data_IF_787558689513
#
_entry.id   IF_787558689513
#
_cell.length_a   1.000
_cell.length_b   1.000
_cell.length_c   1.000
_cell.angle_alpha   90.00
_cell.angle_beta   90.00
_cell.angle_gamma   90.00
#
_symmetry.space_group_name_H-M   'P 1'
#
loop_
_entity.id
_entity.type
_entity.pdbx_description
1 polymer ?
#
# COMPACT_ATOMS: atom_id res chain seq x y z
N UNK A 1 3.05 25.32 -5.82
CA UNK A 1 1.30 25.05 -6.22
C UNK A 1 1.36 24.00 -7.30
N UNK A 2 0.88 22.97 -6.92
CA UNK A 2 0.75 21.64 -7.67
C UNK A 2 -0.62 21.77 -8.73
N UNK A 3 -0.35 21.78 -10.07
CA UNK A 3 -0.97 21.42 -11.20
C UNK A 3 -2.24 20.77 -10.39
N UNK A 4 -3.62 20.85 -10.97
CA UNK A 4 -4.40 20.29 -10.72
C UNK A 4 -4.46 19.03 -11.66
N UNK A 5 -4.29 17.70 -11.23
CA UNK A 5 -4.01 16.61 -11.73
C UNK A 5 -6.02 16.47 -12.46
N UNK A 6 -5.67 16.17 -13.94
CA UNK A 6 -7.25 16.58 -14.55
C UNK A 6 -7.44 14.64 -15.20
N UNK A 7 -6.58 14.25 -14.94
CA UNK A 7 -6.82 12.51 -15.56
C UNK A 7 -6.64 11.63 -13.87
N UNK A 8 -8.03 10.74 -13.93
CA UNK A 8 -7.64 9.69 -12.85
C UNK A 8 -7.16 8.57 -13.10
N UNK A 9 -6.16 8.59 -12.32
CA UNK A 9 -4.68 7.60 -12.17
C UNK A 9 -4.84 6.15 -11.02
N UNK A 10 -4.09 5.43 -11.06
CA UNK A 10 -4.55 4.27 -10.32
C UNK A 10 -3.07 4.22 -9.55
N UNK A 11 -3.33 3.74 -7.90
CA UNK A 11 -2.43 3.65 -7.14
C UNK A 11 -1.96 2.18 -6.77
N UNK A 12 -1.08 1.90 -6.51
CA UNK A 12 -0.86 0.58 -5.71
C UNK A 12 -0.88 0.70 -4.62
N UNK A 13 -0.86 0.48 -3.37
CA UNK A 13 -0.90 0.49 -2.06
C UNK A 13 -0.71 -1.03 -1.34
N UNK A 14 0.30 -0.72 -0.64
CA UNK A 14 0.93 -2.18 -0.08
C UNK A 14 0.98 -2.13 1.32
N UNK A 15 0.78 -3.16 1.86
CA UNK A 15 0.70 -2.77 3.15
C UNK A 15 1.68 -3.88 4.06
N UNK A 16 2.25 -3.73 5.21
CA UNK A 16 3.06 -4.69 6.16
C UNK A 16 1.88 -5.33 6.63
N UNK A 17 1.44 -6.36 6.68
CA UNK A 17 0.43 -7.03 7.16
C UNK A 17 1.16 -8.16 8.06
N UNK A 18 2.23 -7.85 8.48
CA UNK A 18 2.73 -8.36 10.00
C UNK A 18 2.23 -7.33 11.09
N UNK A 19 2.44 -6.11 10.78
CA UNK A 19 1.79 -5.31 11.87
C UNK A 19 1.15 -5.54 12.47
N UNK A 20 1.40 -5.17 14.03
CA UNK A 20 0.33 -5.67 14.67
C UNK A 20 -0.47 -5.04 15.09
N UNK A 21 -0.18 -3.72 14.99
CA UNK A 21 -0.83 -2.46 14.88
C UNK A 21 -2.28 -1.82 13.66
N UNK A 22 -1.74 -2.67 12.82
CA UNK A 22 -2.34 -2.72 11.52
C UNK A 22 -3.81 -3.20 11.63
N UNK A 23 -4.58 -2.08 11.77
CA UNK A 23 -6.27 -2.42 11.25
C UNK A 23 -6.10 -2.16 9.91
N UNK A 24 -6.35 -3.12 8.88
CA UNK A 24 -6.82 -3.07 7.86
C UNK A 24 -8.80 -2.32 7.53
N UNK A 25 -9.31 -3.12 8.58
CA UNK A 25 -10.81 -2.90 8.14
C UNK A 25 -10.93 -1.23 8.53
N UNK A 26 -10.06 -0.56 9.36
CA UNK A 26 -10.26 0.98 9.33
C UNK A 26 -9.95 1.54 8.76
N UNK A 27 -8.53 0.97 7.91
CA UNK A 27 -8.26 1.48 6.91
C UNK A 27 -9.34 1.17 5.74
N UNK A 28 -9.95 0.69 4.79
CA UNK A 28 -10.65 0.49 3.83
C UNK A 28 -12.03 0.72 3.95
N UNK A 29 -12.45 1.24 5.58
CA UNK A 29 -13.28 2.20 5.88
C UNK A 29 -12.96 4.05 5.70
N UNK A 30 -11.70 3.96 6.21
CA UNK A 30 -11.44 5.37 5.42
C UNK A 30 -11.31 5.66 4.32
N UNK A 31 -10.51 4.92 3.22
CA UNK A 31 -10.58 4.75 1.57
C UNK A 31 -11.94 5.33 1.06
N UNK A 32 -13.48 3.78 1.47
CA UNK A 32 -14.39 4.08 1.10
C UNK A 32 -14.94 5.41 1.25
N UNK A 33 -14.49 6.17 2.69
CA UNK A 33 -15.39 7.20 3.17
C UNK A 33 -14.73 8.43 2.01
N UNK A 34 -13.12 8.81 1.93
CA UNK A 34 -12.55 9.85 1.04
C UNK A 34 -13.12 9.52 0.01
N UNK A 35 -13.87 11.27 -0.71
CA UNK A 35 -14.31 11.93 -1.64
C UNK A 35 -13.63 11.59 -2.73
N UNK A 36 -11.71 11.80 -2.41
CA UNK A 36 -10.75 11.72 -3.32
C UNK A 36 -10.65 10.49 -3.94
N UNK A 37 -10.91 9.45 -3.42
CA UNK A 37 -11.09 8.14 -4.24
C UNK A 37 -12.05 7.54 -4.87
N UNK A 38 -12.09 7.35 -6.48
CA UNK A 38 -13.07 7.20 -6.54
C UNK A 38 -13.93 5.61 -6.81
N UNK A 39 -13.05 4.85 -6.62
CA UNK A 39 -13.19 3.90 -6.65
C UNK A 39 -11.83 2.91 -6.38
N UNK A 40 -12.33 1.44 -5.25
CA UNK A 40 -10.61 0.64 -4.95
C UNK A 40 -11.25 -0.55 -5.00
N UNK A 41 -9.81 -1.49 -4.94
CA UNK A 41 -10.18 -3.02 -5.08
C UNK A 41 -8.80 -3.60 -3.95
N UNK A 42 -9.28 -4.61 -3.37
CA UNK A 42 -8.23 -5.66 -2.71
C UNK A 42 -8.22 -6.70 -2.89
N UNK A 43 -8.02 -7.19 -3.84
CA UNK A 43 -8.14 -9.00 -4.02
C UNK A 43 -6.79 -9.34 -3.45
N UNK A 44 -5.84 -8.82 -2.93
CA UNK A 44 -4.77 -9.47 -2.44
C UNK A 44 -4.24 -9.42 -0.82
N UNK A 45 -4.11 -9.98 0.09
CA UNK A 45 -4.13 -9.62 0.85
C UNK A 45 -2.97 -8.18 1.38
N UNK A 46 -3.54 -7.23 2.24
CA UNK A 46 -2.76 -6.48 2.38
C UNK A 46 -2.40 -5.19 1.19
N UNK A 47 -2.74 -5.57 -0.29
CA UNK A 47 -2.53 -4.70 -1.28
C UNK A 47 -3.94 -3.92 -1.71
N UNK A 48 -4.36 -2.92 -2.16
CA UNK A 48 -5.27 -1.89 -2.38
C UNK A 48 -4.60 -1.21 -4.02
N UNK A 49 -6.06 -1.34 -4.98
CA UNK A 49 -5.67 -0.58 -5.89
C UNK A 49 -6.56 0.31 -5.85
N UNK A 50 -6.29 1.84 -5.95
CA UNK A 50 -7.12 2.94 -5.81
C UNK A 50 -6.95 3.69 -6.77
N UNK A 51 -8.54 3.92 -7.73
CA UNK A 51 -8.34 4.83 -8.76
C UNK A 51 -8.49 6.47 -7.55
N UNK A 52 -8.01 7.34 -8.06
CA UNK A 52 -8.18 8.37 -7.51
C UNK A 52 -7.39 9.88 -8.63
N UNK A 53 -7.95 11.12 -7.96
CA UNK A 53 -7.05 12.33 -8.78
C UNK A 53 -6.14 12.78 -7.88
N UNK A 54 -5.89 12.39 -7.10
CA UNK A 54 -4.89 12.57 -6.03
C UNK A 54 -3.91 12.15 -6.28
N UNK A 55 -2.23 13.03 -6.00
CA UNK A 55 -1.29 12.28 -6.29
C UNK A 55 -0.66 11.29 -4.95
N UNK A 56 -0.02 10.34 -4.84
CA UNK A 56 0.55 9.51 -4.11
C UNK A 56 0.90 9.82 -2.20
N UNK A 57 1.16 10.60 -2.35
CA UNK A 57 1.90 11.89 -0.92
C UNK A 57 0.29 11.83 -0.62
N UNK A 58 -0.56 12.85 -1.02
CA UNK A 58 -1.79 13.07 0.06
C UNK A 58 -2.30 11.39 0.02
N UNK A 59 -2.47 10.36 -0.27
CA UNK A 59 -3.04 8.79 -0.16
C UNK A 59 -2.00 8.36 1.26
N UNK A 60 -0.63 8.40 0.93
CA UNK A 60 0.51 8.35 1.62
C UNK A 60 0.04 8.95 3.50
N UNK A 61 -0.06 10.05 3.10
CA UNK A 61 -0.27 10.91 4.28
C UNK A 61 -1.88 10.77 5.09
N UNK A 62 -3.06 9.85 4.36
CA UNK A 62 -3.97 9.44 4.97
C UNK A 62 -3.98 8.24 5.32
N UNK A 63 -2.89 7.01 4.80
CA UNK A 63 -2.53 5.92 5.18
C UNK A 63 -1.62 6.22 6.70
N UNK A 64 -0.83 6.94 6.44
CA UNK A 64 -0.06 7.23 7.87
C UNK A 64 -1.05 7.55 9.06
N UNK A 65 -2.06 8.22 8.99
CA UNK A 65 -3.12 8.77 10.07
C UNK A 65 -3.35 7.01 10.13
N UNK A 66 -3.92 6.10 9.57
CA UNK A 66 -5.04 4.88 10.04
C UNK A 66 -3.92 3.66 10.20
N UNK A 67 -2.38 3.58 9.75
CA UNK A 67 -1.77 2.85 9.64
C UNK A 67 -1.11 2.27 10.96
N UNK A 68 -1.07 2.97 11.96
CA UNK A 68 -0.84 2.79 13.52
C UNK A 68 0.68 2.40 13.42
N UNK A 69 1.49 2.72 12.67
CA UNK A 69 3.00 2.93 12.12
C UNK A 69 3.20 0.98 11.64
N UNK A 70 2.54 0.95 11.13
CA UNK A 70 2.98 0.01 9.82
C UNK A 70 3.79 0.30 8.95
N UNK A 71 4.46 -0.81 8.24
CA UNK A 71 5.00 0.04 6.76
C UNK A 71 3.98 -0.14 5.90
N UNK A 72 4.34 0.87 4.76
CA UNK A 72 3.47 0.43 3.68
C UNK A 72 4.48 1.43 2.65
N UNK A 73 3.43 1.08 1.30
CA UNK A 73 3.93 1.80 0.31
C UNK A 73 2.78 2.12 -0.68
N UNK A 74 2.86 3.09 -1.33
CA UNK A 74 1.93 3.98 -2.10
C UNK A 74 3.00 4.53 -3.56
N UNK A 75 2.70 3.63 -4.91
CA UNK A 75 2.96 3.86 -6.00
C UNK A 75 2.18 4.00 -6.83
N UNK A 76 2.36 5.12 -7.88
CA UNK A 76 1.66 5.11 -8.88
C UNK A 76 1.49 3.82 -10.00
N UNK A 77 0.56 3.60 -10.86
CA UNK A 77 0.88 1.81 -11.47
C UNK A 77 0.13 2.79 -12.88
N UNK A 78 1.03 2.06 -13.85
CA UNK A 78 -0.10 2.51 -15.32
C UNK A 78 -0.43 1.40 -15.90
N UNK A 79 -1.56 1.27 -15.95
CA UNK A 79 -2.15 -0.05 -16.13
C UNK A 79 -2.40 -0.42 -17.74
N UNK A 80 -1.95 0.96 -18.72
CA UNK A 80 -1.48 0.72 -19.94
C UNK A 80 -0.40 0.26 -20.36
N UNK A 81 0.45 -0.11 -19.35
CA UNK A 81 1.94 -0.69 -19.24
C UNK A 81 2.07 -1.39 -18.79
N UNK A 82 1.03 -2.10 -18.04
CA UNK A 82 1.35 -2.96 -17.33
C UNK A 82 1.02 -4.74 -17.80
N UNK A 83 1.93 -5.14 -18.60
CA UNK A 83 1.73 -6.54 -18.50
C UNK A 83 1.32 -8.00 -17.56
N UNK A 84 -0.26 -7.32 -16.97
CA UNK A 84 -0.77 -8.58 -15.80
C UNK A 84 -0.74 -9.92 -16.00
N UNK A 85 0.81 -10.54 -16.24
CA UNK A 85 0.43 -12.15 -16.54
C UNK A 85 1.47 -12.88 -15.11
N UNK A 86 0.58 -13.19 -13.87
CA UNK A 86 1.35 -14.03 -13.30
C UNK A 86 0.63 -14.98 -13.82
N UNK A 87 1.73 -16.27 -13.79
CA UNK A 87 1.91 -17.70 -13.86
C UNK A 87 0.72 -18.48 -13.01
N UNK A 88 0.12 -19.53 -12.54
CA UNK A 88 0.04 -20.21 -11.32
C UNK A 88 0.89 -20.54 -10.35
N UNK A 89 2.55 -20.85 -11.25
CA UNK A 89 3.56 -21.15 -10.43
C UNK A 89 3.70 -20.17 -9.49
N UNK A 90 3.26 -18.95 -9.81
CA UNK A 90 3.96 -17.57 -9.14
C UNK A 90 3.14 -17.50 -8.49
N UNK A 91 1.36 -17.42 -8.91
CA UNK A 91 0.10 -17.51 -7.49
C UNK A 91 0.54 -18.52 -6.37
N UNK A 92 0.93 -19.59 -6.83
CA UNK A 92 1.05 -20.65 -5.64
C UNK A 92 2.45 -20.91 -4.76
N UNK A 93 3.75 -19.93 -5.92
CA UNK A 93 4.55 -19.50 -4.77
C UNK A 93 4.53 -18.53 -4.01
N UNK A 94 3.41 -17.30 -4.16
CA UNK A 94 3.30 -16.20 -3.07
C UNK A 94 2.19 -16.65 -2.14
N UNK A 95 0.95 -17.63 -2.74
CA UNK A 95 0.55 -18.59 -1.50
C UNK A 95 1.07 -18.95 -0.11
N UNK A 96 2.45 -19.86 -1.09
CA UNK A 96 2.91 -20.58 0.14
C UNK A 96 3.88 -20.08 1.04
N UNK A 97 4.37 -19.04 0.53
CA UNK A 97 5.43 -17.66 0.89
C UNK A 97 5.13 -16.78 1.78
N UNK A 98 3.54 -16.70 2.24
CA UNK A 98 2.98 -15.62 2.97
C UNK A 98 3.05 -15.91 4.02
N UNK A 99 3.79 -16.66 4.25
CA UNK A 99 4.97 -17.08 6.08
C UNK A 99 4.67 -15.63 6.48
N UNK A 100 4.23 -15.84 7.66
CA UNK A 100 4.18 -14.89 8.89
C UNK A 100 5.46 -13.86 8.93
N UNK A 101 5.48 -12.91 8.45
CA UNK A 101 6.49 -11.51 8.19
C UNK A 101 7.98 -12.12 9.04
N UNK A 102 9.14 -12.14 8.20
CA UNK A 102 10.57 -12.33 9.43
C UNK A 102 10.47 -10.61 9.66
N UNK A 103 10.33 -10.22 10.77
CA UNK A 103 11.18 -9.34 11.39
C UNK A 103 12.31 -9.08 10.80
N UNK A 104 12.74 -8.09 10.29
CA UNK A 104 13.90 -7.61 9.77
C UNK A 104 14.52 -6.70 10.90
N UNK A 105 15.62 -7.84 11.76
CA UNK A 105 16.39 -7.08 12.42
C UNK A 105 16.35 -5.75 12.22
N UNK A 106 16.21 -4.78 13.23
CA UNK A 106 15.84 -3.21 13.54
C UNK A 106 18.03 -3.33 13.00
N UNK A 107 18.35 -2.01 12.68
CA UNK A 107 19.57 -1.94 12.17
C UNK A 107 20.23 -1.46 13.52
N UNK A 108 21.49 -1.92 14.22
CA UNK A 108 22.24 -1.84 15.30
C UNK A 108 21.94 -0.23 15.33
N UNK A 109 21.73 0.32 16.53
CA UNK A 109 21.71 1.23 17.40
C UNK A 109 23.22 2.21 17.33
N UNK A 110 23.18 3.00 16.71
CA UNK A 110 24.34 4.29 16.46
C UNK A 110 24.96 3.93 17.54
N UNK A 111 26.39 3.55 17.40
CA UNK A 111 27.20 3.72 18.71
C UNK A 111 27.58 4.97 19.17
N UNK A 112 27.22 5.50 20.77
CA UNK A 112 27.45 6.21 21.62
C UNK A 112 29.19 6.70 21.15
N UNK A 113 29.32 8.23 20.71
CA UNK A 113 30.83 8.82 20.32
C UNK A 113 31.32 8.91 21.59
N UNK A 114 32.70 7.86 21.54
CA UNK A 114 33.24 8.25 22.79
C UNK A 114 33.90 9.63 23.09
#
# INVERSE_FOLDING_TARGET
MAEPLTEPRVLLLALDTAAPTLDVAALAGVLAADRRIAAWWNHLPGVFLLATRVPPSDIADLVRATAGGAGFLVTEIDLARTDGWLTDTAWHWIGRHAAAPRAIPAPPAPSDPD
#
